data_IF_909195987563
#
_entry.id   IF_909195987563
#
_cell.length_a   1.000
_cell.length_b   1.000
_cell.length_c   1.000
_cell.angle_alpha   90.00
_cell.angle_beta   90.00
_cell.angle_gamma   90.00
#
_symmetry.space_group_name_H-M   'P 1'
#
loop_
_entity.id
_entity.type
_entity.pdbx_description
1 polymer ?
#
# COMPACT_ATOMS: atom_id res chain seq x y z
N UNK A 1 4.23 18.93 -21.25
CA UNK A 1 5.24 18.52 -21.11
C UNK A 1 5.20 19.19 -19.71
N UNK A 2 5.24 20.81 -20.05
CA UNK A 2 5.57 20.94 -18.70
C UNK A 2 3.87 21.16 -17.61
N UNK A 3 2.91 21.06 -17.94
CA UNK A 3 1.90 21.15 -17.46
C UNK A 3 1.56 19.63 -16.67
N UNK A 4 1.92 18.61 -17.41
CA UNK A 4 2.07 17.10 -17.25
C UNK A 4 2.74 16.92 -16.04
N UNK A 5 4.41 17.67 -15.93
CA UNK A 5 4.81 17.72 -14.91
C UNK A 5 4.45 18.23 -13.63
N UNK A 6 3.77 19.64 -13.74
CA UNK A 6 3.28 19.98 -12.76
C UNK A 6 2.13 19.34 -12.06
N UNK A 7 1.32 18.83 -12.94
CA UNK A 7 0.17 17.84 -12.67
C UNK A 7 0.51 16.50 -11.93
N UNK A 8 1.71 15.92 -12.18
CA UNK A 8 2.35 14.51 -11.35
C UNK A 8 2.98 15.30 -10.01
N UNK A 9 3.58 16.44 -9.99
CA UNK A 9 4.16 16.97 -8.78
C UNK A 9 2.82 17.27 -7.74
N UNK A 10 2.11 17.77 -7.95
CA UNK A 10 0.72 18.10 -7.52
C UNK A 10 -0.07 16.62 -7.17
N UNK A 11 -0.39 15.85 -7.69
CA UNK A 11 -0.73 14.88 -7.65
C UNK A 11 0.22 13.86 -6.30
N UNK A 12 1.47 13.78 -6.49
CA UNK A 12 2.13 13.67 -5.70
C UNK A 12 1.74 14.12 -4.12
N UNK A 13 2.18 15.55 -4.15
CA UNK A 13 1.75 16.12 -2.92
C UNK A 13 0.59 16.40 -1.98
N UNK A 14 -0.41 15.90 -2.76
CA UNK A 14 -2.19 15.41 -2.39
C UNK A 14 -1.53 14.09 -1.99
N UNK A 15 -1.39 13.14 -2.55
CA UNK A 15 -1.15 11.37 -1.91
C UNK A 15 -0.47 11.72 -0.75
N UNK A 16 0.27 13.09 -0.51
CA UNK A 16 1.15 12.92 0.47
C UNK A 16 0.39 13.53 1.91
N UNK A 17 -0.41 14.80 1.39
CA UNK A 17 -1.41 15.87 2.23
C UNK A 17 -2.46 14.72 2.75
N UNK A 18 -2.29 14.50 4.47
CA UNK A 18 -2.54 13.88 5.60
C UNK A 18 -3.64 14.90 6.09
N UNK A 19 -3.28 16.60 5.59
CA UNK A 19 -4.35 17.58 6.50
C UNK A 19 -5.94 17.41 6.05
N UNK A 20 -5.65 17.42 4.84
CA UNK A 20 -7.42 16.98 4.05
C UNK A 20 -8.02 15.60 4.31
N UNK A 21 -7.19 14.73 4.68
CA UNK A 21 -7.28 13.54 4.81
C UNK A 21 -7.77 13.14 6.20
N UNK A 22 -7.51 13.90 7.24
CA UNK A 22 -7.77 13.52 8.64
C UNK A 22 -9.05 14.37 9.18
N UNK A 23 -9.04 15.87 8.70
CA UNK A 23 -10.43 16.28 8.61
C UNK A 23 -11.46 16.18 7.99
N UNK A 24 -11.67 14.87 7.78
CA UNK A 24 -12.98 14.29 6.62
C UNK A 24 -13.31 13.11 7.96
N UNK A 25 -12.33 12.76 9.31
CA UNK A 25 -11.94 11.69 9.79
C UNK A 25 -12.48 11.80 11.53
N UNK A 26 -12.68 13.31 11.96
CA UNK A 26 -12.22 13.63 12.98
C UNK A 26 -13.06 13.63 14.46
N UNK A 27 -14.40 12.69 13.72
CA UNK A 27 -15.23 11.61 14.98
C UNK A 27 -15.24 10.74 15.38
N UNK A 28 -14.37 9.90 14.83
CA UNK A 28 -14.15 8.67 15.59
C UNK A 28 -13.05 8.30 16.05
N UNK A 29 -13.00 7.75 17.73
CA UNK A 29 -11.84 7.21 18.33
C UNK A 29 -11.93 6.37 18.20
N UNK A 30 -12.53 5.73 17.26
CA UNK A 30 -12.46 3.90 17.48
C UNK A 30 -10.97 3.44 16.80
N UNK A 31 -10.48 2.80 17.04
CA UNK A 31 -9.23 2.31 16.73
C UNK A 31 -9.66 1.14 16.09
N UNK A 32 -10.84 0.42 15.84
CA UNK A 32 -10.87 -0.70 14.88
C UNK A 32 -11.41 -0.20 13.79
N UNK A 33 -11.67 1.50 13.04
CA UNK A 33 -11.79 1.68 11.89
C UNK A 33 -10.41 2.78 10.93
N UNK A 34 -9.94 2.13 10.15
CA UNK A 34 -8.60 2.94 9.76
C UNK A 34 -8.64 2.89 8.03
N UNK A 35 -9.87 2.44 7.68
CA UNK A 35 -9.74 2.50 5.70
C UNK A 35 -10.68 3.16 5.67
N UNK A 36 -10.76 4.40 4.64
CA UNK A 36 -11.60 5.38 4.21
C UNK A 36 -12.03 4.48 2.41
N UNK A 37 -12.73 4.30 1.68
CA UNK A 37 -12.81 3.46 0.15
C UNK A 37 -12.70 4.87 -0.41
N UNK A 38 -11.97 5.22 -1.37
CA UNK A 38 -11.32 6.26 -2.31
C UNK A 38 -12.46 5.78 -3.75
N UNK A 39 -13.23 7.02 -3.99
CA UNK A 39 -13.75 6.90 -5.39
C UNK A 39 -12.84 6.72 -6.09
N UNK A 40 -13.47 5.86 -7.14
CA UNK A 40 -13.01 5.56 -8.58
C UNK A 40 -12.55 6.87 -9.58
N UNK A 41 -11.88 7.06 -9.99
CA UNK A 41 -11.62 8.34 -10.95
C UNK A 41 -11.31 9.73 -10.13
N UNK A 42 -10.77 9.52 -8.49
CA UNK A 42 -10.20 10.57 -7.89
C UNK A 42 -9.04 10.48 -8.61
N UNK A 43 -8.05 11.22 -8.56
CA UNK A 43 -6.69 11.97 -9.25
C UNK A 43 -5.73 10.95 -8.34
N UNK A 44 -6.14 10.54 -7.14
CA UNK A 44 -4.76 10.05 -6.11
C UNK A 44 -5.11 8.21 -6.30
N UNK A 45 -6.45 8.03 -6.85
CA UNK A 45 -6.74 6.96 -6.88
C UNK A 45 -6.16 6.29 -7.91
N UNK A 46 -6.13 6.98 -9.26
CA UNK A 46 -5.59 6.65 -10.89
C UNK A 46 -3.89 6.71 -10.29
N UNK A 47 -2.91 7.81 -9.55
CA UNK A 47 -2.34 8.05 -9.59
C UNK A 47 -1.82 6.49 -8.93
N UNK A 48 -2.47 5.67 -7.89
CA UNK A 48 -2.33 4.51 -7.33
C UNK A 48 -2.13 3.00 -7.64
N UNK A 49 -3.10 3.40 -8.77
CA UNK A 49 -3.42 2.33 -9.54
C UNK A 49 -2.02 2.66 -10.42
N UNK A 50 -1.95 3.48 -11.53
CA UNK A 50 -0.66 3.31 -12.12
C UNK A 50 0.94 3.05 -11.61
N UNK A 51 0.88 4.04 -10.37
CA UNK A 51 1.77 3.28 -9.21
C UNK A 51 2.00 1.86 -9.02
N UNK A 52 1.20 1.30 -9.10
CA UNK A 52 1.12 -0.46 -8.56
C UNK A 52 1.34 -1.11 -10.20
N UNK A 53 0.52 -0.40 -11.23
CA UNK A 53 0.72 -1.36 -12.26
C UNK A 53 2.97 -1.19 -12.99
N UNK A 54 3.34 -0.24 -12.78
CA UNK A 54 4.33 0.14 -13.02
C UNK A 54 5.47 -0.21 -12.39
N UNK A 55 5.48 -0.51 -11.16
CA UNK A 55 5.99 -1.28 -9.83
C UNK A 55 5.75 -3.23 -10.16
N UNK A 56 4.88 -3.02 -11.29
CA UNK A 56 4.61 -4.62 -11.62
C UNK A 56 5.56 -5.49 -12.92
N UNK A 57 7.01 -5.93 -11.92
CA UNK A 57 8.08 -5.62 -12.60
C UNK A 57 8.62 -7.75 -12.81
N UNK A 58 7.76 -7.82 -12.16
CA UNK A 58 7.62 -9.96 -12.66
C UNK A 58 7.42 -10.14 -13.86
N UNK A 59 8.09 -10.34 -14.89
CA UNK A 59 7.29 -11.12 -16.30
C UNK A 59 6.61 -12.18 -16.27
N UNK A 60 6.59 -12.68 -15.51
CA UNK A 60 5.93 -14.59 -15.22
C UNK A 60 4.99 -14.29 -14.08
N UNK A 61 4.66 -13.26 -13.50
CA UNK A 61 3.43 -12.76 -12.62
C UNK A 61 2.27 -12.53 -13.58
N UNK A 62 0.90 -13.09 -13.71
CA UNK A 62 0.20 -12.57 -13.94
C UNK A 62 -0.29 -10.81 -13.77
N UNK A 63 -0.79 -10.32 -14.79
CA UNK A 63 -1.20 -8.88 -14.66
C UNK A 63 -2.27 -8.55 -13.90
N UNK A 64 -2.25 -7.64 -12.24
CA UNK A 64 -3.57 -7.82 -11.22
C UNK A 64 -4.69 -7.01 -11.84
N UNK A 65 -5.63 -7.10 -11.76
CA UNK A 65 -6.51 -6.17 -11.67
C UNK A 65 -7.02 -5.46 -10.22
N UNK A 66 -7.03 -4.64 -9.83
CA UNK A 66 -7.13 -3.21 -8.81
C UNK A 66 -8.48 -3.31 -8.64
N UNK A 67 -9.35 -3.64 -7.77
CA UNK A 67 -10.40 -3.46 -7.36
C UNK A 67 -10.87 -2.33 -6.65
N UNK A 68 -10.25 -1.93 -5.92
CA UNK A 68 -10.09 -0.71 -4.52
C UNK A 68 -9.23 -0.85 -3.95
N UNK A 69 -9.13 1.05 -3.92
CA UNK A 69 -7.93 1.60 -2.74
C UNK A 69 -9.05 2.14 -1.89
N UNK A 70 -8.05 2.03 -0.84
CA UNK A 70 -8.75 2.85 0.76
C UNK A 70 -7.60 3.45 0.97
N UNK A 71 -7.78 4.65 1.71
CA UNK A 71 -6.55 5.15 2.21
C UNK A 71 -7.10 4.93 3.74
N UNK A 72 -5.81 4.82 4.15
CA UNK A 72 -5.06 5.01 5.76
C UNK A 72 -5.53 6.00 6.54
N UNK A 73 -6.21 6.04 7.91
CA UNK A 73 -6.38 7.33 8.34
C UNK A 73 -6.10 6.88 9.56
N UNK A 74 -4.83 8.24 10.43
CA UNK A 74 -4.63 7.68 11.54
C UNK A 74 -4.88 9.34 12.45
N UNK A 75 -5.39 9.04 13.68
CA UNK A 75 -5.47 10.28 14.52
C UNK A 75 -4.16 10.92 14.58
N UNK A 76 -4.25 12.16 15.12
CA UNK A 76 -3.29 13.13 15.17
C UNK A 76 -1.86 12.76 15.58
N UNK A 77 -2.41 12.11 16.73
CA UNK A 77 -1.56 11.79 18.04
C UNK A 77 -0.59 10.71 17.83
N UNK A 78 -1.36 9.86 16.67
CA UNK A 78 -0.55 8.06 16.30
C UNK A 78 0.22 8.90 14.80
N UNK A 79 0.41 10.01 14.00
CA UNK A 79 1.11 10.38 12.98
C UNK A 79 2.31 11.32 13.65
N UNK A 80 1.79 11.93 14.82
CA UNK A 80 3.12 13.25 15.25
C UNK A 80 4.42 12.56 14.99
N UNK A 81 4.71 11.24 16.01
CA UNK A 81 6.22 10.99 15.76
C UNK A 81 6.44 10.46 14.13
N UNK A 82 5.95 9.97 13.37
CA UNK A 82 6.32 9.83 11.94
C UNK A 82 6.62 11.24 11.27
N UNK A 83 6.00 12.53 11.84
CA UNK A 83 5.95 13.81 11.17
C UNK A 83 7.04 14.66 11.67
N UNK A 84 7.43 14.00 13.27
CA UNK A 84 9.11 14.67 14.30
C UNK A 84 10.07 13.77 13.27
N UNK A 85 9.62 12.60 13.23
CA UNK A 85 11.08 11.42 12.62
C UNK A 85 11.61 12.82 10.91
N UNK A 86 10.67 12.70 10.37
CA UNK A 86 10.51 13.86 8.67
C UNK A 86 11.27 14.55 9.08
N UNK A 87 10.87 15.62 10.12
CA UNK A 87 11.47 16.90 10.20
C UNK A 87 13.10 16.73 10.78
N UNK A 88 12.96 15.91 11.45
CA UNK A 88 14.68 15.54 11.93
C UNK A 88 15.51 15.37 10.95
N UNK A 89 15.21 14.10 10.17
CA UNK A 89 15.77 13.63 8.48
C UNK A 89 15.84 14.67 7.75
N UNK A 90 14.96 15.53 7.58
CA UNK A 90 14.96 16.62 6.48
C UNK A 90 16.12 17.72 6.73
N UNK A 91 15.61 18.35 7.99
CA UNK A 91 17.20 19.13 9.12
C UNK A 91 18.41 18.41 9.03
N UNK A 92 18.75 17.34 8.45
CA UNK A 92 19.94 16.46 8.15
C UNK A 92 20.83 16.56 7.05
N UNK A 93 19.51 16.51 6.06
CA UNK A 93 19.93 16.34 4.50
C UNK A 93 20.31 17.81 3.73
N UNK A 94 21.78 17.16 3.32
CA UNK A 94 22.67 18.69 2.96
C UNK A 94 23.03 19.35 1.45
N UNK A 95 22.25 18.62 0.71
CA UNK A 95 21.72 18.88 -0.48
C UNK A 95 20.33 19.31 -1.23
N UNK A 96 20.68 20.54 -2.06
CA UNK A 96 19.78 20.97 -2.85
C UNK A 96 19.40 20.52 -4.15
N UNK A 97 20.11 19.56 -4.29
CA UNK A 97 20.08 19.13 -5.79
C UNK A 97 19.19 18.05 -6.28
N UNK A 98 18.36 17.27 -5.25
CA UNK A 98 17.19 16.02 -5.87
C UNK A 98 15.99 17.16 -5.27
N UNK A 99 14.90 17.06 -5.63
CA UNK A 99 13.51 17.46 -5.29
C UNK A 99 12.71 16.88 -4.51
N UNK A 100 13.17 16.10 -3.52
CA UNK A 100 12.46 15.45 -2.98
C UNK A 100 11.66 16.05 -1.71
N UNK A 101 10.61 15.10 -1.51
CA UNK A 101 9.27 15.42 -0.37
C UNK A 101 10.34 15.51 0.79
N UNK A 102 10.00 16.33 1.58
CA UNK A 102 10.53 16.28 3.18
C UNK A 102 11.48 15.03 3.37
N UNK A 103 12.35 14.91 3.89
CA UNK A 103 13.67 13.80 4.78
C UNK A 103 13.49 12.70 3.39
N UNK A 104 13.31 13.02 2.32
CA UNK A 104 13.72 11.90 1.14
C UNK A 104 11.97 10.78 1.15
N UNK A 105 10.85 11.52 1.34
CA UNK A 105 9.68 10.27 1.84
C UNK A 105 9.40 9.91 0.26
N UNK A 106 9.23 8.70 0.37
CA UNK A 106 8.33 7.58 -0.70
C UNK A 106 7.39 6.67 -0.57
N UNK A 107 6.40 6.71 -1.44
CA UNK A 107 5.54 5.49 -1.82
C UNK A 107 6.77 4.23 -1.79
N UNK A 108 6.21 3.42 -0.90
CA UNK A 108 7.00 1.86 -0.89
C UNK A 108 5.84 1.13 -0.60
N UNK A 109 5.63 -0.08 -1.19
CA UNK A 109 4.77 -1.44 -1.08
C UNK A 109 4.87 -2.13 -0.59
N UNK A 110 3.70 -3.09 0.80
CA UNK A 110 4.66 -4.24 1.58
C UNK A 110 3.52 -4.92 1.79
N UNK A 111 3.79 -6.17 1.13
CA UNK A 111 2.94 -7.60 1.53
C UNK A 111 2.67 -8.01 2.93
N UNK A 112 1.97 -8.19 3.26
CA UNK A 112 2.06 -9.73 4.65
C UNK A 112 0.73 -10.19 4.80
N UNK A 113 0.68 -10.97 5.84
CA UNK A 113 -0.31 -11.88 6.44
C UNK A 113 -2.00 -11.12 6.43
N UNK A 114 -2.50 -11.62 5.84
CA UNK A 114 -4.11 -11.32 6.20
C UNK A 114 -4.73 -12.46 6.82
N UNK A 115 -5.31 -12.51 7.51
CA UNK A 115 -6.33 -13.71 8.07
C UNK A 115 -7.87 -13.45 7.72
N UNK A 116 -8.20 -11.76 8.00
CA UNK A 116 -9.67 -11.66 7.64
C UNK A 116 -10.31 -11.62 6.10
N UNK A 117 -10.96 -10.34 5.66
CA UNK A 117 -11.62 -9.95 4.70
C UNK A 117 -11.71 -8.63 4.50
N UNK A 118 -11.33 -7.85 5.43
CA UNK A 118 -10.70 -6.27 5.33
C UNK A 118 -10.55 -5.92 3.76
N UNK A 119 -11.10 -5.40 3.22
CA UNK A 119 -11.08 -4.61 1.68
C UNK A 119 -11.86 -5.56 0.50
N UNK A 120 -12.31 -6.84 0.92
CA UNK A 120 -13.10 -7.31 -0.22
C UNK A 120 -14.75 -6.75 -0.75
N UNK A 121 -14.81 -6.06 0.61
CA UNK A 121 -16.00 -5.26 0.32
C UNK A 121 -15.65 -3.88 0.72
N UNK A 122 -16.71 -2.76 -0.25
CA UNK A 122 -16.30 -1.31 0.44
C UNK A 122 -16.99 -0.77 1.21
N UNK A 123 -17.73 -1.47 2.32
CA UNK A 123 -18.01 -1.56 3.50
C UNK A 123 -17.22 -2.25 4.58
N UNK A 124 -16.17 -3.62 4.23
CA UNK A 124 -15.46 -4.10 5.49
C UNK A 124 -14.53 -3.95 5.56
N UNK A 125 -14.41 -2.61 6.42
CA UNK A 125 -13.32 -1.79 6.81
C UNK A 125 -12.99 -1.75 8.30
N UNK A 126 -13.59 -2.76 9.50
CA UNK A 126 -13.31 -2.77 10.24
C UNK A 126 -12.16 -4.04 10.59
N UNK A 127 -10.62 -3.55 11.37
CA UNK A 127 -9.91 -4.36 11.77
C UNK A 127 -10.13 -5.40 12.43
N UNK A 128 -9.71 -6.59 12.35
CA UNK A 128 -9.98 -7.70 13.15
C UNK A 128 -9.00 -8.10 14.21
N UNK A 129 -9.14 -8.45 15.31
CA UNK A 129 -7.94 -8.66 16.57
C UNK A 129 -7.20 -10.37 16.50
N UNK A 130 -7.45 -10.65 15.34
CA UNK A 130 -6.97 -12.29 15.32
C UNK A 130 -4.58 -11.78 15.36
N UNK A 131 -4.29 -12.32 16.40
CA UNK A 131 -2.71 -11.99 16.38
C UNK A 131 -2.14 -12.52 14.80
N UNK A 132 -2.62 -13.16 13.57
CA UNK A 132 -2.36 -13.77 12.92
C UNK A 132 -2.37 -13.03 11.55
N UNK A 133 -3.23 -11.54 12.14
CA UNK A 133 -3.94 -11.07 11.04
C UNK A 133 -2.83 -9.53 11.02
N UNK A 134 -1.88 -10.01 10.75
CA UNK A 134 -0.54 -8.88 10.33
C UNK A 134 -0.81 -7.64 9.41
N UNK A 135 -1.88 -7.91 8.89
CA UNK A 135 -2.36 -6.67 8.09
C UNK A 135 -2.90 -5.78 8.98
N UNK A 136 -3.77 -6.53 9.86
CA UNK A 136 -4.66 -5.52 10.81
C UNK A 136 -4.01 -4.99 11.56
N UNK A 137 -2.85 -5.94 12.61
CA UNK A 137 -1.79 -5.09 13.20
C UNK A 137 -1.22 -4.08 12.96
N UNK A 138 -0.47 -4.27 11.99
CA UNK A 138 -0.37 -2.78 11.11
C UNK A 138 -1.00 -1.85 10.91
N UNK A 139 -2.30 -1.88 10.47
CA UNK A 139 -3.44 -0.90 9.74
C UNK A 139 -4.13 0.00 11.35
N UNK A 140 -3.76 -0.59 12.52
CA UNK A 140 -3.84 -0.51 13.87
C UNK A 140 -3.28 0.57 14.61
N UNK A 141 -1.72 -0.14 14.45
CA UNK A 141 -0.95 0.42 15.45
C UNK A 141 0.87 1.10 14.42
N UNK A 142 0.42 0.73 12.89
CA UNK A 142 1.47 1.07 12.31
C UNK A 142 2.97 -0.66 12.79
N UNK A 143 4.08 0.20 11.79
CA UNK A 143 4.99 -1.05 11.95
C UNK A 143 6.05 -1.29 13.23
N UNK A 144 6.32 -2.01 13.77
CA UNK A 144 7.13 -2.67 14.77
C UNK A 144 8.43 -3.29 14.38
N UNK A 145 9.39 -3.30 14.57
CA UNK A 145 10.63 -3.58 14.24
C UNK A 145 10.88 -4.95 15.09
N UNK A 146 10.23 -4.91 16.39
CA UNK A 146 10.30 -6.00 16.68
C UNK A 146 9.68 -7.29 16.23
N UNK A 147 8.79 -6.76 15.58
CA UNK A 147 8.08 -7.87 14.52
C UNK A 147 8.93 -8.28 13.28
N UNK A 148 9.77 -8.02 13.25
CA UNK A 148 10.86 -8.58 12.14
C UNK A 148 11.20 -9.85 12.34
N UNK A 149 11.41 -10.59 10.69
CA UNK A 149 11.33 -12.11 11.10
C UNK A 149 10.41 -12.66 11.25
N UNK A 150 8.99 -12.29 11.68
CA UNK A 150 7.53 -13.16 12.12
C UNK A 150 6.86 -14.09 11.14
N UNK A 151 7.08 -13.63 10.19
CA UNK A 151 6.59 -14.44 8.43
C UNK A 151 8.36 -15.12 8.20
N UNK A 152 9.18 -14.38 7.59
CA UNK A 152 10.09 -14.75 6.92
C UNK A 152 11.43 -14.75 8.02
N UNK A 153 11.95 -15.68 8.22
CA UNK A 153 13.86 -15.75 9.33
C UNK A 153 14.51 -15.64 8.64
N UNK A 154 14.74 -15.35 7.04
CA UNK A 154 16.00 -14.76 6.32
C UNK A 154 15.47 -13.51 6.27
N UNK A 155 17.24 -12.48 6.42
CA UNK A 155 16.52 -11.16 6.49
C UNK A 155 17.90 -10.81 5.47
N UNK A 156 17.91 -9.98 4.51
CA UNK A 156 18.86 -10.05 3.82
C UNK A 156 19.56 -8.42 4.49
N UNK A 157 19.07 -7.60 4.80
CA UNK A 157 19.83 -6.60 5.57
C UNK A 157 19.41 -6.45 6.89
N UNK A 158 19.15 -7.44 7.44
CA UNK A 158 19.06 -7.71 9.01
C UNK A 158 18.08 -7.60 9.32
N UNK A 159 17.56 -6.91 10.79
CA UNK A 159 16.48 -6.35 11.39
C UNK A 159 15.83 -5.10 11.16
N UNK A 160 15.17 -4.89 10.48
CA UNK A 160 14.53 -3.77 9.80
C UNK A 160 13.11 -4.03 9.22
N UNK A 161 12.68 -2.93 8.82
CA UNK A 161 10.99 -3.01 7.91
C UNK A 161 11.46 -3.15 6.75
N UNK A 162 10.95 -4.39 6.23
CA UNK A 162 11.37 -4.22 4.76
C UNK A 162 10.04 -4.07 3.84
N UNK A 163 10.16 -3.05 2.98
CA UNK A 163 9.57 -2.73 1.86
C UNK A 163 10.44 -2.75 0.26
N UNK A 164 9.23 -2.32 -0.95
CA UNK A 164 9.80 -2.41 -2.11
C UNK A 164 9.11 -1.37 -2.97
N UNK A 165 10.43 -0.75 -3.90
CA UNK A 165 9.25 0.31 -5.04
C UNK A 165 8.30 -0.72 -5.96
N UNK A 166 8.88 -2.01 -5.81
CA UNK A 166 8.34 -3.38 -6.90
C UNK A 166 7.10 -3.76 -6.48
N UNK A 167 5.82 -3.44 -6.87
CA UNK A 167 4.28 -4.19 -6.22
C UNK A 167 4.59 -5.45 -5.89
N UNK A 168 5.22 -6.08 -7.73
CA UNK A 168 5.17 -7.33 -7.60
C UNK A 168 6.01 -8.30 -6.89
N UNK A 169 7.47 -7.64 -6.68
CA UNK A 169 8.13 -8.29 -5.47
C UNK A 169 7.20 -7.94 -3.84
N UNK A 170 6.68 -7.21 -3.48
CA UNK A 170 6.35 -7.19 -2.44
C UNK A 170 5.00 -8.47 -2.28
N UNK A 171 3.92 -8.30 -3.64
CA UNK A 171 3.48 -9.65 -3.83
C UNK A 171 3.59 -11.01 -3.20
N UNK A 172 4.95 -11.20 -3.34
CA UNK A 172 5.57 -12.57 -2.75
C UNK A 172 4.96 -12.38 -1.13
N UNK A 173 5.02 -11.54 -0.62
CA UNK A 173 4.61 -11.81 0.68
C UNK A 173 2.93 -11.07 1.27
N UNK A 174 2.36 -11.30 0.10
CA UNK A 174 0.88 -11.86 0.10
C UNK A 174 0.27 -12.61 0.69
N UNK A 175 -0.39 -13.14 1.45
CA UNK A 175 -0.87 -14.35 1.42
C UNK A 175 -2.37 -14.40 2.59
N UNK A 176 -3.37 -14.63 2.56
CA UNK A 176 -4.34 -14.83 3.01
C UNK A 176 -4.77 -16.94 3.49
N UNK A 177 -4.18 -16.11 4.76
CA UNK A 177 -4.09 -17.42 5.60
C UNK A 177 -5.32 -18.24 6.37
N UNK A 178 -6.66 -17.79 6.11
CA UNK A 178 -7.78 -17.94 6.83
C UNK A 178 -8.70 -17.58 5.79
N UNK A 179 -9.07 -16.61 4.93
CA UNK A 179 -9.93 -16.46 4.31
C UNK A 179 -9.74 -16.92 2.77
N UNK A 180 -11.15 -17.60 2.51
CA UNK A 180 -11.36 -17.77 1.35
C UNK A 180 -11.44 -16.71 0.66
N UNK A 181 -10.93 -15.77 0.58
CA UNK A 181 -11.12 -14.08 -0.04
C UNK A 181 -10.41 -14.32 -1.67
N UNK A 182 -10.41 -14.39 -2.55
CA UNK A 182 -10.15 -14.27 -4.14
C UNK A 182 -9.47 -12.98 -4.14
N UNK A 183 -9.74 -11.93 -3.17
CA UNK A 183 -9.16 -10.81 -3.50
C UNK A 183 -7.72 -10.99 -2.47
N UNK A 184 -6.27 -10.24 -3.06
CA UNK A 184 -5.24 -10.00 -2.67
C UNK A 184 -5.62 -8.31 -1.77
N UNK A 185 -3.94 -8.16 -0.89
CA UNK A 185 -4.83 -6.70 -1.16
C UNK A 185 -2.65 -6.65 -0.10
N UNK A 186 -2.65 -5.27 -0.67
CA UNK A 186 -0.70 -4.37 0.03
C UNK A 186 -0.99 -3.43 -0.05
N UNK A 187 -0.14 -2.93 1.07
CA UNK A 187 -0.34 -1.74 1.41
C UNK A 187 0.73 -1.29 0.66
N UNK A 188 0.45 -0.05 0.67
CA UNK A 188 1.53 1.42 0.04
C UNK A 188 1.33 2.41 1.30
N UNK A 189 3.10 2.45 1.57
CA UNK A 189 3.26 3.20 2.89
C UNK A 189 4.22 4.70 2.46
N UNK A 190 4.09 5.67 3.08
CA UNK A 190 5.00 6.76 3.59
C UNK A 190 6.54 5.99 4.02
N UNK A 191 7.22 6.03 3.32
CA UNK A 191 8.62 5.65 4.00
C UNK A 191 9.90 7.20 3.90
N UNK A 192 10.43 7.12 5.10
CA UNK A 192 11.14 8.51 5.00
C UNK A 192 12.40 8.04 4.83
N UNK A 193 13.28 7.77 3.78
CA UNK A 193 14.65 7.09 3.27
C UNK A 193 15.67 8.00 3.74
N UNK A 194 15.55 9.33 3.97
CA UNK A 194 16.59 9.78 4.24
C UNK A 194 17.81 10.01 2.89
N UNK A 195 19.47 10.05 3.61
CA UNK A 195 20.41 9.63 2.84
C UNK A 195 20.27 8.17 2.74
N UNK A 196 20.05 7.34 1.83
CA UNK A 196 19.81 5.61 1.50
C UNK A 196 21.60 4.99 1.54
N UNK A 197 21.54 4.08 1.71
CA UNK A 197 22.72 3.02 1.31
C UNK A 197 22.86 2.23 0.68
N UNK A 198 22.94 2.18 -0.77
CA UNK A 198 22.32 1.73 -1.53
C UNK A 198 23.59 0.37 -1.85
N UNK A 199 22.99 -0.87 -1.58
CA UNK A 199 23.56 -2.40 -1.88
C UNK A 199 23.28 -3.21 -2.82
N UNK A 200 24.26 -3.83 -3.40
CA UNK A 200 23.70 -5.19 -4.29
C UNK A 200 23.75 -6.53 -3.52
N UNK A 201 24.93 -6.78 -2.43
CA UNK A 201 25.07 -7.64 -1.58
C UNK A 201 24.73 -7.51 -0.20
N UNK A 202 24.24 -8.59 0.10
CA UNK A 202 23.11 -8.99 1.62
C UNK A 202 24.37 -8.09 3.13
N UNK A 203 23.35 -7.71 3.77
CA UNK A 203 24.34 -7.35 5.17
C UNK A 203 23.47 -8.09 6.57
N UNK A 204 23.59 -9.15 6.43
CA UNK A 204 22.29 -10.27 7.47
C UNK A 204 22.50 -9.69 8.63
N UNK A 205 23.32 -8.81 9.34
CA UNK A 205 23.94 -8.61 10.60
C UNK A 205 23.56 -6.74 11.16
N UNK A 206 22.54 -6.72 10.28
CA UNK A 206 22.01 -4.92 10.23
C UNK A 206 21.61 -4.82 11.37
N UNK A 207 21.07 -3.83 12.14
CA UNK A 207 20.15 -3.73 12.91
C UNK A 207 19.66 -2.49 13.57
N UNK A 208 20.69 -1.28 12.65
CA UNK A 208 20.59 0.23 12.06
C UNK A 208 21.13 0.33 10.91
N UNK A 209 20.85 1.23 10.51
CA UNK A 209 21.71 1.93 8.49
C UNK A 209 23.38 2.01 9.20
N UNK A 210 23.74 1.46 8.28
CA UNK A 210 25.36 2.14 8.11
C UNK A 210 25.47 3.86 8.77
N UNK A 211 26.71 4.16 9.28
CA UNK A 211 26.90 5.44 9.46
C UNK A 211 27.18 6.02 8.46
N UNK A 212 26.07 7.33 9.01
CA UNK A 212 25.58 8.59 8.04
C UNK A 212 24.50 8.18 6.81
N UNK A 213 24.25 7.75 7.20
CA UNK A 213 22.53 6.90 6.26
C UNK A 213 21.65 6.50 7.34
N UNK A 214 20.03 6.84 6.87
CA UNK A 214 19.25 6.58 7.06
C UNK A 214 18.28 5.21 7.08
N UNK A 215 18.61 5.03 5.77
CA UNK A 215 17.78 3.54 5.48
C UNK A 215 18.90 2.77 4.24
N UNK A 216 18.77 1.26 3.73
CA UNK A 216 19.28 0.73 3.25
C UNK A 216 18.44 0.76 1.55
N UNK A 217 18.94 0.70 1.14
CA UNK A 217 18.17 0.07 -0.91
C UNK A 217 19.18 -1.03 -1.29
N UNK A 218 18.67 -1.94 -1.18
CA UNK A 218 19.01 -3.12 -2.28
C UNK A 218 18.68 -2.86 -3.26
N UNK A 219 19.77 -2.96 -4.73
CA UNK A 219 19.49 -3.23 -5.69
C UNK A 219 20.04 -4.19 -6.50
N UNK A 220 18.88 -4.67 -7.25
CA UNK A 220 19.58 -5.73 -8.61
C UNK A 220 20.69 -5.92 -8.88
N UNK A 221 21.42 -7.19 -9.13
CA UNK A 221 22.95 -7.36 -9.86
C UNK A 221 23.99 -8.62 -9.13
N UNK A 222 23.61 -8.53 -7.80
CA UNK A 222 24.53 -9.97 -6.98
C UNK A 222 23.62 -10.45 -6.35
N UNK A 223 22.78 -9.80 -5.12
CA UNK A 223 22.95 -11.17 -4.19
C UNK A 223 21.13 -10.96 -4.63
N UNK A 224 20.71 -9.72 -5.40
CA UNK A 224 18.80 -9.56 -5.60
C UNK A 224 18.83 -9.34 -7.13
N UNK A 225 17.13 -9.87 -7.14
CA UNK A 225 16.95 -9.91 -8.23
C UNK A 225 15.81 -8.64 -8.56
N UNK A 226 15.19 -7.72 -7.28
CA UNK A 226 14.54 -6.75 -6.97
C UNK A 226 15.11 -5.77 -5.89
N UNK A 227 14.66 -4.47 -6.10
CA UNK A 227 14.99 -3.87 -5.23
C UNK A 227 13.90 -4.20 -3.70
N UNK A 228 14.55 -4.10 -2.93
CA UNK A 228 14.42 -4.31 -1.49
C UNK A 228 15.20 -3.22 -0.44
N UNK A 229 14.06 -1.86 0.01
CA UNK A 229 14.40 -1.17 0.66
C UNK A 229 13.87 -1.28 2.27
N UNK A 230 14.71 -1.22 3.14
CA UNK A 230 14.91 -1.01 4.85
C UNK A 230 15.23 0.04 5.43
N UNK A 231 14.22 0.32 6.41
CA UNK A 231 14.21 1.50 7.85
C UNK A 231 14.28 0.67 9.03
N UNK A 232 15.03 1.29 9.69
CA UNK A 232 15.27 0.27 10.88
C UNK A 232 14.54 1.53 12.56
N UNK A 233 14.18 2.60 12.28
CA UNK A 233 13.10 3.11 13.04
C UNK A 233 11.60 3.01 12.61
N UNK A 234 10.93 2.67 13.40
CA UNK A 234 9.54 3.06 13.85
C UNK A 234 8.79 3.79 12.81
N UNK A 235 9.19 4.96 13.55
CA UNK A 235 9.02 6.23 12.64
C UNK A 235 9.17 6.77 11.83
N UNK A 236 9.87 5.92 10.69
CA UNK A 236 10.44 6.08 9.86
C UNK A 236 9.28 6.04 8.38
N UNK A 237 8.35 5.20 8.51
CA UNK A 237 7.12 4.79 8.31
C UNK A 237 5.54 4.52 8.55
N UNK A 238 5.03 4.83 8.06
CA UNK A 238 3.90 4.95 7.89
C UNK A 238 2.67 4.31 6.73
N UNK A 239 1.58 2.86 6.72
CA UNK A 239 0.71 3.07 6.32
C UNK A 239 -0.09 3.74 5.77
N UNK A 240 -0.16 4.29 4.07
CA UNK A 240 -1.13 5.00 3.96
C UNK A 240 -1.98 5.02 2.73
N UNK A 241 -2.08 3.55 1.89
CA UNK A 241 -3.18 3.15 1.06
C UNK A 241 -3.12 1.74 1.84
N UNK A 242 -4.48 1.07 1.26
CA UNK A 242 -4.34 -0.55 1.34
C UNK A 242 -5.14 -0.68 -0.46
N UNK A 243 -4.43 -1.39 -1.08
CA UNK A 243 -4.31 -2.01 -2.55
C UNK A 243 -5.29 -3.21 -2.69
N UNK A 244 -6.36 -3.40 -2.95
CA UNK A 244 -7.48 -4.28 -3.29
C UNK A 244 -7.05 -4.89 -4.96
N UNK A 245 -6.88 -6.29 -4.88
CA UNK A 245 -6.53 -6.85 -6.08
C UNK A 245 -6.59 -7.74 -6.33
N UNK A 246 -6.94 -8.66 -7.59
CA UNK A 246 -6.79 -10.12 -7.79
C UNK A 246 -5.90 -10.22 -9.37
N UNK A 247 -5.85 -12.03 -9.47
CA UNK A 247 -4.53 -12.06 -10.79
C UNK A 247 -5.70 -12.05 -11.91
N UNK A 248 -6.95 -12.65 -12.21
CA UNK A 248 -8.19 -12.68 -12.35
C UNK A 248 -9.42 -11.55 -12.32
N UNK A 249 -9.65 -11.19 -13.05
CA UNK A 249 -11.13 -10.19 -13.49
C UNK A 249 -12.40 -10.47 -12.68
N UNK A 250 -12.80 -9.58 -11.98
CA UNK A 250 -14.18 -9.72 -11.51
C UNK A 250 -14.93 -10.68 -12.22
N UNK A 251 -15.73 -11.41 -12.00
CA UNK A 251 -16.42 -12.28 -13.14
C UNK A 251 -17.93 -11.61 -12.93
N UNK A 252 -18.20 -10.43 -13.34
CA UNK A 252 -19.62 -9.54 -13.31
C UNK A 252 -20.77 -10.15 -13.37
N UNK A 253 -21.88 -10.94 -12.67
CA UNK A 253 -23.10 -11.14 -13.13
C UNK A 253 -23.34 -10.42 -14.20
N UNK A 254 -23.91 -11.40 -15.29
CA UNK A 254 -24.79 -10.89 -16.48
C UNK A 254 -25.72 -10.42 -15.74
N UNK A 255 -26.08 -9.72 -15.35
CA UNK A 255 -27.68 -9.20 -15.28
C UNK A 255 -28.96 -9.25 -16.45
N UNK A 256 -28.95 -10.81 -16.10
CA UNK A 256 -29.99 -11.67 -17.37
C UNK A 256 -31.20 -11.18 -16.42
N UNK A 257 -31.92 -9.16 -17.30
CA UNK A 257 -32.83 -9.45 -16.87
C UNK A 257 -33.86 -9.66 -16.85
N UNK A 258 -34.88 -10.31 -15.69
CA UNK A 258 -35.80 -11.09 -15.77
C UNK A 258 -37.10 -10.59 -16.21
N UNK A 259 -36.73 -9.06 -16.68
CA UNK A 259 -38.05 -8.49 -17.05
C UNK A 259 -38.02 -8.78 -18.82
N UNK A 260 -37.19 -9.17 -19.64
CA UNK A 260 -37.10 -9.50 -20.85
C UNK A 260 -37.56 -10.35 -21.06
N UNK A 261 -37.81 -11.61 -20.11
CA UNK A 261 -38.48 -12.92 -20.56
C UNK A 261 -40.17 -12.98 -20.07
N UNK A 262 -40.63 -11.43 -19.28
CA UNK A 262 -42.60 -11.58 -18.38
C UNK A 262 -42.77 -10.65 -19.94
N UNK A 263 -42.13 -10.04 -20.60
CA UNK A 263 -42.39 -9.20 -22.08
C UNK A 263 -43.17 -9.86 -23.15
N UNK A 264 -41.85 -11.02 -23.57
CA UNK A 264 -42.11 -11.74 -24.46
C UNK A 264 -43.51 -12.87 -24.53
N UNK A 265 -44.00 -13.21 -23.17
CA UNK A 265 -45.32 -13.76 -23.08
C UNK A 265 -46.49 -12.83 -23.13
N UNK A 266 -46.77 -11.79 -22.89
CA UNK A 266 -47.25 -11.08 -23.51
C UNK A 266 -48.12 -10.69 -24.44
N UNK A 267 -47.71 -10.65 -25.82
CA UNK A 267 -48.08 -10.33 -26.88
C UNK A 267 -48.32 -10.81 -28.42
N UNK A 268 -48.02 -12.20 -27.80
CA UNK A 268 -48.89 -13.56 -28.82
C UNK A 268 -50.18 -13.83 -28.79
N UNK A 269 -51.21 -13.19 -28.78
CA UNK A 269 -53.00 -13.62 -29.30
C UNK A 269 -52.90 -13.59 -30.23
N UNK A 270 -53.37 -14.62 -31.07
CA UNK A 270 -53.78 -14.36 -32.51
C UNK A 270 -55.41 -13.39 -32.53
N UNK A 271 -55.10 -12.56 -33.43
CA UNK A 271 -56.58 -12.39 -34.18
C UNK A 271 -57.09 -12.97 -34.94
N UNK A 272 -58.82 -13.79 -34.26
CA UNK A 272 -59.14 -14.93 -34.91
C UNK A 272 -60.31 -13.92 -35.66
N UNK A 273 -60.10 -14.65 -37.46
CA UNK A 273 -60.89 -14.39 -38.26
C UNK A 273 -62.24 -14.80 -38.28
#
# INVERSE_FOLDING_TARGET
MFDELIDEIDEVFDAFDELKANRAFMGSSNKRTRLVAMKEGDHTYAHLERYFHTGWKHPNKPKPEVHRIFKVVFPEHSLKPFREYRTLIDSQLTSTTLKPLPGNESLMFHGTNRRCQIGDEKGNVMLCSLPECFLCSVLRGSYDIAKCGSKNRFKRFGTGIYTSSCSSKADDYVSNIASNSHYRVMLVNRVILGNPCIRKTNAIHLTEPPPGYHSVVGLPGADLNYEETVVYDNDAIRPAFLIVYSHEPEVRPEIHSKAMAFWTTLFKTPLAT
#
